data_IF_264284463830
#
_entry.id   IF_264284463830
#
_cell.length_a   1.000
_cell.length_b   1.000
_cell.length_c   1.000
_cell.angle_alpha   90.00
_cell.angle_beta   90.00
_cell.angle_gamma   90.00
#
_symmetry.space_group_name_H-M   'P 1'
#
loop_
_entity.id
_entity.type
_entity.pdbx_description
1 polymer ?
#
# COMPACT_ATOMS: atom_id res chain seq x y z
N UNK A 1 27.74 75.09 12.56
CA UNK A 1 27.19 74.06 11.77
C UNK A 1 27.90 73.06 12.31
N UNK A 2 27.86 71.94 13.18
CA UNK A 2 28.39 70.75 12.94
C UNK A 2 28.03 69.91 12.44
N UNK A 3 28.14 69.23 11.68
CA UNK A 3 27.94 68.00 10.63
C UNK A 3 28.21 66.58 11.17
N UNK A 4 27.26 65.64 11.82
CA UNK A 4 27.02 64.88 12.29
C UNK A 4 27.37 63.51 11.46
N UNK A 5 27.92 62.82 10.99
CA UNK A 5 28.49 61.72 10.00
C UNK A 5 27.97 60.86 10.85
N UNK A 6 27.25 60.03 10.19
CA UNK A 6 26.42 58.81 9.83
C UNK A 6 27.10 57.19 10.11
N UNK A 7 26.61 56.57 11.63
CA UNK A 7 27.17 55.03 11.72
C UNK A 7 26.74 54.28 10.47
N UNK A 8 28.04 53.93 9.63
CA UNK A 8 27.47 52.38 8.95
C UNK A 8 27.68 51.15 9.53
N UNK A 9 25.95 50.73 9.18
CA UNK A 9 25.22 49.51 9.88
C UNK A 9 25.88 48.44 9.30
N UNK A 10 27.04 47.76 9.50
CA UNK A 10 27.51 46.61 8.50
C UNK A 10 26.34 45.79 8.44
N UNK A 11 26.08 45.27 7.36
CA UNK A 11 24.75 44.39 6.88
C UNK A 11 25.52 42.77 7.21
N UNK A 12 25.12 41.90 8.44
CA UNK A 12 26.14 40.92 8.59
C UNK A 12 24.86 39.18 7.65
N UNK A 13 25.90 39.31 6.60
CA UNK A 13 25.99 38.41 5.07
C UNK A 13 25.44 37.06 5.87
N UNK A 14 24.33 36.25 5.71
CA UNK A 14 24.16 35.01 6.08
C UNK A 14 25.15 33.76 5.51
N UNK A 15 25.88 32.90 6.04
CA UNK A 15 26.58 32.05 6.17
C UNK A 15 25.74 30.81 5.28
N UNK A 16 26.65 30.70 3.93
CA UNK A 16 25.67 29.74 2.82
C UNK A 16 25.58 28.30 3.94
N UNK A 17 24.54 27.68 3.80
CA UNK A 17 24.20 26.05 4.54
C UNK A 17 25.35 25.14 4.24
N UNK A 18 25.93 24.67 4.67
CA UNK A 18 27.13 23.47 4.20
C UNK A 18 25.99 22.58 3.46
N UNK A 19 26.54 22.47 1.91
CA UNK A 19 25.70 21.18 1.26
C UNK A 19 25.86 20.07 1.93
N UNK A 20 24.90 19.26 1.89
CA UNK A 20 25.14 17.46 2.28
C UNK A 20 26.45 16.84 1.70
N UNK A 21 27.36 16.25 2.02
CA UNK A 21 28.37 15.44 1.55
C UNK A 21 27.60 14.39 0.43
N UNK A 22 28.46 14.03 -0.40
CA UNK A 22 27.94 13.21 -1.81
C UNK A 22 27.61 11.95 -0.68
N UNK A 23 28.46 11.31 0.26
CA UNK A 23 28.42 10.08 0.94
C UNK A 23 26.90 10.06 1.62
N UNK A 24 27.08 11.16 2.16
CA UNK A 24 25.34 11.06 3.16
C UNK A 24 24.18 11.06 2.41
N UNK A 25 24.25 11.70 1.08
CA UNK A 25 22.82 11.86 0.10
C UNK A 25 22.72 10.55 -0.44
N UNK A 26 23.90 9.70 -0.69
CA UNK A 26 23.99 8.33 -1.03
C UNK A 26 23.32 7.67 -0.09
N UNK A 27 24.00 7.52 1.12
CA UNK A 27 23.87 6.57 2.43
C UNK A 27 22.28 6.69 2.76
N UNK A 28 21.41 8.16 2.12
CA UNK A 28 20.30 8.27 2.89
C UNK A 28 19.30 7.76 1.44
N UNK A 29 20.01 7.86 0.17
CA UNK A 29 19.33 6.99 -1.03
C UNK A 29 18.85 5.17 -0.95
N UNK A 30 19.81 5.08 -0.06
CA UNK A 30 20.16 3.51 -0.14
C UNK A 30 19.28 2.93 0.86
N UNK A 31 19.05 4.11 2.53
CA UNK A 31 18.36 3.89 3.55
C UNK A 31 16.86 3.97 3.12
N UNK A 32 16.72 4.61 2.02
CA UNK A 32 15.31 4.75 1.81
C UNK A 32 14.77 3.33 0.69
N UNK A 33 16.27 2.64 -0.27
CA UNK A 33 15.58 1.66 -0.65
C UNK A 33 15.30 0.63 -0.10
N UNK A 34 16.44 0.27 0.75
CA UNK A 34 16.13 -0.17 2.06
C UNK A 34 15.18 -0.25 3.05
N UNK A 35 14.26 0.62 2.91
CA UNK A 35 13.28 0.88 4.04
C UNK A 35 12.22 -0.02 2.91
N UNK A 36 12.10 1.16 1.92
CA UNK A 36 11.14 0.30 0.73
C UNK A 36 11.13 -1.13 0.32
N UNK A 37 12.21 -2.06 0.14
CA UNK A 37 12.33 -3.54 -0.21
C UNK A 37 12.13 -3.63 1.45
N UNK A 38 12.39 -3.73 2.13
CA UNK A 38 11.69 -3.85 3.70
C UNK A 38 10.10 -4.10 3.95
N UNK A 39 9.32 -2.74 3.47
CA UNK A 39 7.98 -2.86 3.42
C UNK A 39 7.66 -3.28 2.08
N UNK A 40 8.19 -3.83 1.67
CA UNK A 40 8.00 -4.20 0.18
C UNK A 40 7.83 -6.16 0.89
N UNK A 41 8.73 -6.46 1.44
CA UNK A 41 9.02 -8.13 2.10
C UNK A 41 7.84 -7.98 3.18
N UNK A 42 7.64 -7.33 3.94
CA UNK A 42 6.50 -7.30 4.67
C UNK A 42 5.14 -7.30 4.50
N UNK A 43 5.07 -6.55 3.37
CA UNK A 43 3.59 -6.88 2.46
C UNK A 43 3.67 -8.15 1.49
N UNK A 44 4.49 -8.59 1.51
CA UNK A 44 5.01 -9.86 0.62
C UNK A 44 4.67 -10.64 1.59
N UNK A 45 5.03 -10.78 2.52
CA UNK A 45 4.64 -11.85 4.15
C UNK A 45 3.68 -11.85 4.38
N UNK A 46 2.51 -10.97 4.67
CA UNK A 46 1.36 -10.56 4.97
C UNK A 46 0.38 -10.99 3.40
N UNK A 47 0.82 -10.94 2.49
CA UNK A 47 0.36 -11.89 1.15
C UNK A 47 -0.24 -12.85 1.29
N UNK A 48 1.71 -13.67 1.88
CA UNK A 48 1.80 -15.19 1.96
C UNK A 48 0.74 -15.94 2.83
N UNK A 49 0.35 -15.13 4.08
CA UNK A 49 -0.69 -15.17 5.10
C UNK A 49 -1.90 -15.36 4.56
N UNK A 50 -2.59 -14.10 3.91
CA UNK A 50 -3.82 -14.21 2.94
C UNK A 50 -4.14 -14.98 2.22
N UNK A 51 -3.56 -15.85 1.23
CA UNK A 51 -3.69 -16.52 0.39
C UNK A 51 -4.39 -17.82 1.03
N UNK A 52 -3.77 -18.16 2.13
CA UNK A 52 -4.57 -19.63 2.59
C UNK A 52 -5.49 -19.28 3.40
N UNK A 53 -6.06 -18.11 3.99
CA UNK A 53 -7.32 -17.85 5.09
C UNK A 53 -8.26 -16.81 4.26
N UNK A 54 -8.10 -16.37 2.88
CA UNK A 54 -9.21 -15.58 1.97
C UNK A 54 -10.43 -16.55 1.85
N UNK A 55 -10.26 -18.08 1.48
CA UNK A 55 -12.00 -18.38 1.41
C UNK A 55 -12.48 -18.31 3.11
N UNK A 56 -11.60 -18.72 4.21
CA UNK A 56 -12.76 -19.03 5.32
C UNK A 56 -12.84 -17.28 5.57
N UNK A 57 -12.18 -16.35 5.63
CA UNK A 57 -12.27 -15.09 5.63
C UNK A 57 -13.98 -14.47 5.30
N UNK A 58 -13.87 -14.91 3.43
CA UNK A 58 -14.87 -15.14 3.04
C UNK A 58 -16.17 -15.65 3.67
N UNK A 59 -16.28 -17.16 4.02
CA UNK A 59 -17.65 -17.57 4.44
C UNK A 59 -17.85 -16.88 6.03
N UNK A 60 -16.76 -16.44 6.72
CA UNK A 60 -17.16 -15.84 7.89
C UNK A 60 -17.69 -14.68 7.29
N UNK A 61 -17.65 -13.44 6.86
CA UNK A 61 -18.07 -12.32 6.29
C UNK A 61 -19.32 -12.83 6.08
N UNK A 62 -19.85 -13.52 5.38
CA UNK A 62 -21.14 -13.73 4.73
C UNK A 62 -21.84 -14.59 5.71
N UNK A 63 -21.59 -15.05 6.84
CA UNK A 63 -22.30 -15.44 8.14
C UNK A 63 -22.50 -14.38 9.15
N UNK A 64 -21.39 -13.41 9.39
CA UNK A 64 -21.92 -12.42 9.62
C UNK A 64 -22.83 -11.37 9.71
N UNK A 65 -22.31 -11.24 8.06
CA UNK A 65 -23.55 -9.87 7.78
C UNK A 65 -24.85 -10.52 7.00
N UNK A 66 -25.12 -11.79 6.90
CA UNK A 66 -26.32 -12.66 6.41
C UNK A 66 -27.71 -11.63 6.72
N UNK A 67 -28.13 -11.57 5.70
CA UNK A 67 -29.09 -10.63 5.80
C UNK A 67 -29.11 -9.35 5.98
N UNK A 68 -28.21 -8.83 5.47
CA UNK A 68 -27.60 -7.79 6.05
C UNK A 68 -26.98 -7.00 4.13
N UNK A 69 -27.43 -5.76 4.08
CA UNK A 69 -27.00 -5.03 2.46
C UNK A 69 -25.90 -5.57 2.47
N UNK A 70 -25.70 -5.82 1.30
CA UNK A 70 -24.21 -6.17 1.23
C UNK A 70 -23.80 -5.90 -0.25
N UNK A 71 -22.57 -4.93 -0.23
CA UNK A 71 -22.02 -4.67 -2.01
C UNK A 71 -20.88 -4.44 -1.94
N UNK A 72 -20.21 -5.35 -2.58
CA UNK A 72 -18.97 -5.57 -3.01
C UNK A 72 -18.61 -5.10 -4.36
N UNK A 73 -17.75 -3.73 -4.68
CA UNK A 73 -17.06 -3.54 -5.88
C UNK A 73 -16.24 -3.67 -5.86
N UNK A 74 -15.23 -3.34 -7.04
CA UNK A 74 -13.44 -3.93 -7.58
C UNK A 74 -13.24 -2.82 -8.59
N UNK A 75 -12.15 -2.55 -8.86
CA UNK A 75 -11.52 -2.07 -10.10
C UNK A 75 -10.22 -2.69 -10.03
N UNK A 76 -10.12 -2.97 -11.16
CA UNK A 76 -8.51 -3.19 -12.02
C UNK A 76 -7.48 -1.89 -12.46
N UNK A 77 -6.66 -2.38 -11.97
CA UNK A 77 -5.72 -1.11 -12.67
C UNK A 77 -4.19 -2.09 -13.45
N UNK A 78 -4.16 -2.43 -14.76
CA UNK A 78 -3.02 -2.53 -15.37
C UNK A 78 -2.13 -1.36 -15.43
N UNK A 79 -0.30 -1.57 -15.00
CA UNK A 79 0.00 -0.88 -15.25
C UNK A 79 1.58 -1.62 -15.77
N UNK A 80 1.89 -1.12 -16.72
CA UNK A 80 3.36 -2.06 -17.42
C UNK A 80 4.60 -0.65 -16.66
N UNK A 81 5.32 -1.66 -16.23
CA UNK A 81 6.42 -1.49 -15.80
C UNK A 81 7.76 -0.29 -17.02
N UNK A 82 8.56 -0.22 -16.62
CA UNK A 82 9.68 0.14 -17.94
C UNK A 82 10.41 -0.84 -18.26
N UNK A 83 10.50 -2.30 -17.30
CA UNK A 83 11.35 -3.24 -17.51
C UNK A 83 10.40 -4.08 -18.71
N UNK A 84 9.16 -3.88 -19.15
CA UNK A 84 8.37 -5.01 -19.52
C UNK A 84 7.57 -5.52 -18.92
N UNK A 85 7.47 -5.42 -17.65
CA UNK A 85 6.64 -5.99 -16.57
C UNK A 85 5.35 -5.31 -16.49
N UNK A 86 4.31 -6.13 -16.31
CA UNK A 86 2.86 -5.98 -16.26
C UNK A 86 2.83 -6.31 -14.67
N UNK A 87 2.14 -4.99 -14.04
CA UNK A 87 1.46 -5.31 -12.25
C UNK A 87 0.05 -5.44 -12.73
N UNK A 88 -0.60 -5.87 -12.26
CA UNK A 88 -2.30 -5.70 -11.64
C UNK A 88 -2.91 -5.45 -10.74
N UNK A 89 -3.03 -4.04 -10.10
CA UNK A 89 -3.44 -3.71 -9.47
C UNK A 89 -4.45 -3.61 -8.63
N UNK A 90 -5.54 -4.62 -7.78
CA UNK A 90 -6.97 -4.49 -7.44
C UNK A 90 -7.06 -3.44 -6.63
N UNK A 91 -8.25 -2.91 -6.56
CA UNK A 91 -8.99 -2.12 -5.09
C UNK A 91 -10.20 -2.77 -5.38
N UNK A 92 -10.49 -3.24 -3.84
CA UNK A 92 -12.13 -3.35 -3.60
C UNK A 92 -12.40 -2.50 -2.48
N UNK A 93 -13.23 -2.56 -2.73
CA UNK A 93 -14.56 -1.40 -1.29
C UNK A 93 -15.73 -2.44 -0.96
N UNK A 94 -15.63 -3.13 0.21
CA UNK A 94 -16.69 -3.64 0.86
C UNK A 94 -17.67 -2.55 1.77
N UNK A 95 -18.67 -3.02 1.45
CA UNK A 95 -19.84 -1.79 2.20
C UNK A 95 -20.75 -3.33 2.87
N UNK A 96 -21.02 -3.31 4.42
CA UNK A 96 -21.77 -4.43 5.12
C UNK A 96 -22.51 -3.65 6.14
N UNK A 97 -23.51 -3.21 6.09
CA UNK A 97 -24.50 -2.04 6.90
C UNK A 97 -24.20 -0.85 6.45
N UNK A 98 -23.67 -0.46 8.16
CA UNK A 98 -22.49 1.38 8.32
C UNK A 98 -21.45 1.34 7.59
N UNK A 99 -20.77 -0.11 7.60
CA UNK A 99 -19.46 -0.12 7.42
C UNK A 99 -18.82 -0.21 6.15
N UNK A 100 -18.27 0.52 5.44
CA UNK A 100 -17.49 0.74 4.26
C UNK A 100 -15.72 0.95 4.38
N UNK A 101 -15.06 -0.53 4.06
CA UNK A 101 -13.86 -0.40 4.12
C UNK A 101 -13.09 -0.73 2.34
N UNK A 102 -11.94 -0.11 2.57
CA UNK A 102 -11.27 -0.14 1.20
C UNK A 102 -9.94 -0.92 1.13
N UNK A 103 -9.85 -1.72 0.13
CA UNK A 103 -8.22 -2.59 -0.04
C UNK A 103 -7.57 -2.55 -1.11
N UNK A 104 -6.51 -2.87 -1.02
CA UNK A 104 -5.89 -3.19 -2.67
C UNK A 104 -5.02 -4.10 -2.61
N UNK A 105 -4.58 -4.60 -3.89
CA UNK A 105 -3.11 -5.61 -3.71
C UNK A 105 -2.83 -5.57 -5.13
N UNK A 106 -1.57 -5.72 -5.47
CA UNK A 106 -0.76 -5.50 -6.54
C UNK A 106 0.08 -7.14 -6.73
N UNK A 107 -0.39 -7.35 -8.36
CA UNK A 107 -0.04 -8.92 -8.20
C UNK A 107 1.16 -8.46 -9.91
N UNK A 108 1.49 -9.27 -10.29
CA UNK A 108 2.20 -9.22 -11.78
C UNK A 108 1.61 -10.51 -12.23
N UNK A 109 1.81 -9.71 -13.38
CA UNK A 109 1.63 -10.42 -14.94
C UNK A 109 -0.11 -11.49 -14.96
N UNK A 110 0.07 -12.61 -14.16
CA UNK A 110 -0.83 -12.92 -14.56
C UNK A 110 -2.46 -13.48 -14.27
N UNK A 111 -2.75 -12.14 -13.56
CA UNK A 111 -3.87 -12.04 -13.21
C UNK A 111 -5.11 -11.96 -14.05
N UNK A 112 -4.88 -12.13 -15.16
CA UNK A 112 -5.73 -11.60 -15.82
C UNK A 112 -7.40 -12.48 -16.23
N UNK A 113 -6.66 -13.80 -16.12
CA UNK A 113 -8.25 -14.73 -16.15
C UNK A 113 -7.69 -16.11 -15.52
N UNK A 114 -6.26 -16.71 -15.96
CA UNK A 114 -5.90 -17.40 -16.01
C UNK A 114 -5.85 -18.50 -14.38
N UNK A 115 -5.19 -17.60 -13.81
CA UNK A 115 -4.87 -18.02 -12.46
C UNK A 115 -6.05 -17.31 -11.68
N UNK A 116 -7.19 -16.74 -11.91
CA UNK A 116 -8.50 -16.55 -10.95
C UNK A 116 -9.46 -17.87 -11.19
N UNK A 117 -9.29 -18.95 -12.39
CA UNK A 117 -10.02 -19.60 -12.85
C UNK A 117 -8.90 -21.17 -11.84
N UNK A 118 -7.92 -21.28 -12.35
CA UNK A 118 -7.20 -22.44 -11.62
C UNK A 118 -6.83 -22.64 -10.03
N UNK A 119 -6.72 -20.62 -9.85
CA UNK A 119 -5.80 -20.68 -8.47
C UNK A 119 -6.49 -19.26 -7.96
N UNK A 120 -8.01 -19.12 -7.99
CA UNK A 120 -8.64 -17.83 -7.33
C UNK A 120 -7.76 -17.27 -5.91
N UNK A 121 -7.42 -17.85 -5.19
CA UNK A 121 -6.78 -17.42 -4.22
C UNK A 121 -5.05 -16.88 -4.66
N UNK A 122 -4.66 -17.26 -5.45
CA UNK A 122 -3.62 -16.36 -6.06
C UNK A 122 -3.68 -14.63 -6.47
N UNK A 123 -4.73 -14.70 -7.12
CA UNK A 123 -5.04 -13.95 -7.59
C UNK A 123 -5.14 -12.30 -6.46
N UNK A 124 -4.80 -11.18 -7.37
CA UNK A 124 -4.83 -9.65 -6.70
C UNK A 124 -6.31 -9.57 -6.33
N UNK A 125 -7.15 -10.23 -6.87
CA UNK A 125 -8.59 -10.11 -6.36
C UNK A 125 -9.33 -10.55 -4.82
N UNK A 126 -8.64 -11.58 -5.09
CA UNK A 126 -8.92 -12.18 -3.65
C UNK A 126 -8.19 -11.96 -2.80
N UNK A 127 -7.05 -11.72 -2.44
CA UNK A 127 -5.96 -10.96 -1.91
C UNK A 127 -6.93 -9.26 -1.55
N UNK A 128 -7.34 -8.39 -2.39
CA UNK A 128 -7.47 -7.17 -1.94
C UNK A 128 -8.71 -7.34 -1.00
N UNK A 129 -9.67 -8.28 -1.48
CA UNK A 129 -10.89 -8.57 -1.10
C UNK A 129 -10.51 -9.37 0.50
N UNK A 130 -9.83 -10.37 0.21
CA UNK A 130 -9.17 -10.79 2.01
C UNK A 130 -8.56 -9.71 2.83
N UNK A 131 -7.87 -8.97 2.27
CA UNK A 131 -7.48 -7.67 2.62
C UNK A 131 -8.17 -6.60 3.55
N UNK A 132 -9.46 -6.43 2.63
CA UNK A 132 -10.56 -5.17 2.77
C UNK A 132 -11.75 -6.30 4.12
N UNK A 133 -12.11 -7.37 4.00
CA UNK A 133 -12.53 -8.25 5.47
C UNK A 133 -11.88 -8.55 6.72
N UNK A 134 -10.20 -8.22 6.32
CA UNK A 134 -9.35 -8.35 7.62
C UNK A 134 -9.88 -6.91 8.26
N UNK A 135 -9.66 -5.96 7.57
CA UNK A 135 -9.96 -4.72 7.78
C UNK A 135 -11.89 -3.98 8.53
N UNK A 136 -12.14 -4.91 7.81
CA UNK A 136 -13.91 -5.51 8.77
C UNK A 136 -13.48 -6.24 9.98
N UNK A 137 -12.47 -6.58 10.60
CA UNK A 137 -12.21 -7.70 11.48
C UNK A 137 -12.92 -8.88 11.54
N UNK A 138 -13.20 -9.18 10.19
CA UNK A 138 -12.87 -10.82 10.23
C UNK A 138 -11.79 -11.07 10.05
N UNK A 139 -11.66 -12.13 11.10
CA UNK A 139 -10.61 -13.49 11.29
C UNK A 139 -10.92 -14.63 10.49
N UNK A 140 -10.03 -15.25 9.64
CA UNK A 140 -10.50 -16.37 9.79
C UNK A 140 -10.74 -17.65 10.62
N UNK A 141 -11.52 -18.33 10.27
CA UNK A 141 -12.20 -19.68 11.41
C UNK A 141 -11.14 -20.26 11.44
N UNK A 142 -10.52 -20.29 13.35
CA UNK A 142 -9.49 -21.45 13.56
C UNK A 142 -10.04 -23.06 13.42
N UNK A 143 -9.46 -23.63 12.75
CA UNK A 143 -9.37 -24.89 11.91
C UNK A 143 -9.55 -25.56 13.77
N UNK A 144 -10.08 -25.68 14.33
CA UNK A 144 -10.36 -26.44 15.30
C UNK A 144 -10.26 -27.85 15.19
#
# INVERSE_FOLDING_TARGET
>A
MTDTTYADAAVATPEPEPKPSRLRAAQAKADREQARAEAAKADAATDAEDFVTADERIVTFWRKYRGQEVKITSHSQRMERPNGAVEWTVHVTVTAGDHTVQASATRHSTDWNDIVADRPHDSAQTAALSRALRFLGIKPNARS
#
